data_IF_132547767888
#
_entry.id   IF_132547767888
#
_cell.length_a   1.000
_cell.length_b   1.000
_cell.length_c   1.000
_cell.angle_alpha   90.00
_cell.angle_beta   90.00
_cell.angle_gamma   90.00
#
_symmetry.space_group_name_H-M   'P 1'
#
loop_
_entity.id
_entity.type
_entity.pdbx_description
1 polymer ?
#
# COMPACT_ATOMS: atom_id res chain seq x y z
N UNK A 1 -24.71 -25.07 81.03
CA UNK A 1 -24.80 -24.33 79.86
C UNK A 1 -23.03 -23.58 79.58
N UNK A 2 -22.56 -24.25 78.91
CA UNK A 2 -21.33 -23.43 78.10
C UNK A 2 -22.09 -22.50 77.07
N UNK A 3 -21.45 -21.56 76.90
CA UNK A 3 -22.09 -20.59 75.56
C UNK A 3 -21.02 -20.67 74.40
N UNK A 4 -20.73 -20.96 73.86
CA UNK A 4 -19.83 -20.43 72.87
C UNK A 4 -19.83 -19.46 72.10
N UNK A 5 -18.98 -18.21 72.12
CA UNK A 5 -18.73 -17.23 71.51
C UNK A 5 -17.90 -17.35 70.22
N UNK A 6 -18.80 -17.30 69.06
CA UNK A 6 -17.94 -17.04 67.92
C UNK A 6 -17.78 -15.72 67.48
N UNK A 7 -16.12 -15.89 67.66
CA UNK A 7 -15.96 -14.18 67.12
C UNK A 7 -16.59 -13.79 66.20
N UNK A 8 -17.14 -12.62 66.14
CA UNK A 8 -17.76 -11.65 64.94
C UNK A 8 -16.57 -11.00 63.79
N UNK A 9 -15.84 -11.99 63.49
CA UNK A 9 -14.62 -10.92 62.75
C UNK A 9 -15.73 -10.21 61.43
N UNK A 10 -15.85 -9.22 61.66
CA UNK A 10 -16.76 -8.25 60.60
C UNK A 10 -14.75 -7.90 59.53
N UNK A 11 -15.65 -7.73 58.51
CA UNK A 11 -14.26 -7.19 57.57
C UNK A 11 -14.02 -5.81 58.04
N UNK A 12 -12.09 -6.38 58.40
CA UNK A 12 -11.57 -5.30 59.19
C UNK A 12 -11.10 -4.10 57.75
N UNK A 13 -10.45 -3.33 58.28
CA UNK A 13 -9.84 -2.51 57.01
C UNK A 13 -8.70 -3.23 56.21
N UNK A 14 -7.99 -3.49 57.06
CA UNK A 14 -7.15 -4.63 56.46
C UNK A 14 -7.18 -6.08 55.75
N UNK A 15 -8.56 -6.14 55.91
CA UNK A 15 -8.95 -7.16 54.52
C UNK A 15 -9.41 -6.45 53.49
N UNK A 16 -10.18 -5.23 53.91
CA UNK A 16 -10.57 -4.27 52.75
C UNK A 16 -9.29 -3.86 51.96
N UNK A 17 -8.06 -3.17 52.37
CA UNK A 17 -6.70 -3.04 51.82
C UNK A 17 -6.49 -4.69 50.94
N UNK A 18 -6.50 -5.07 51.39
CA UNK A 18 -5.19 -6.80 51.26
C UNK A 18 -6.20 -6.99 49.53
N UNK A 19 -7.75 -7.01 49.74
CA UNK A 19 -8.74 -7.44 48.89
C UNK A 19 -8.88 -6.47 47.45
N UNK A 20 -8.48 -5.02 47.98
CA UNK A 20 -8.52 -4.07 46.96
C UNK A 20 -7.29 -3.93 46.14
N UNK A 21 -6.02 -4.44 47.07
CA UNK A 21 -4.90 -4.56 46.24
C UNK A 21 -4.61 -6.09 45.55
N UNK A 22 -5.19 -6.99 45.88
CA UNK A 22 -5.07 -8.03 45.43
C UNK A 22 -5.81 -8.17 43.98
N UNK A 23 -6.89 -7.37 43.85
CA UNK A 23 -8.40 -7.09 42.86
C UNK A 23 -7.54 -6.20 41.81
N UNK A 24 -7.11 -4.95 42.13
CA UNK A 24 -5.87 -4.17 41.49
C UNK A 24 -4.29 -4.77 40.86
N UNK A 25 -3.69 -5.98 41.28
CA UNK A 25 -3.03 -6.20 40.94
C UNK A 25 -3.21 -7.23 39.98
N UNK A 26 -4.21 -7.77 40.18
CA UNK A 26 -5.16 -9.15 39.42
C UNK A 26 -5.69 -8.48 38.19
N UNK A 27 -6.47 -7.01 37.99
CA UNK A 27 -6.32 -6.20 36.76
C UNK A 27 -5.20 -6.22 36.16
N UNK A 28 -4.20 -5.78 36.67
CA UNK A 28 -2.73 -5.11 35.89
C UNK A 28 -2.08 -6.68 35.02
N UNK A 29 -2.34 -7.91 35.96
CA UNK A 29 -2.00 -8.92 35.30
C UNK A 29 -2.80 -9.61 34.20
N UNK A 30 -4.28 -9.34 34.33
CA UNK A 30 -5.25 -9.53 32.86
C UNK A 30 -4.95 -8.51 31.94
N UNK A 31 -4.28 -7.58 32.42
CA UNK A 31 -4.12 -6.40 31.25
C UNK A 31 -2.59 -6.76 29.93
N UNK A 32 -1.99 -7.95 30.88
CA UNK A 32 -0.79 -8.53 30.05
C UNK A 32 -1.15 -9.85 29.18
N UNK A 33 -2.75 -10.23 29.98
CA UNK A 33 -3.25 -11.58 28.95
C UNK A 33 -4.42 -11.50 28.15
N UNK A 34 -4.66 -9.91 28.11
CA UNK A 34 -5.82 -9.82 27.05
C UNK A 34 -4.50 -9.67 25.62
N UNK A 35 -4.41 -10.37 24.89
CA UNK A 35 -3.85 -9.86 23.62
C UNK A 35 -4.52 -9.12 23.49
N UNK A 36 -2.90 -8.26 23.35
CA UNK A 36 -3.04 -6.72 23.05
C UNK A 36 -3.69 -6.63 21.38
N UNK A 37 -4.86 -6.04 21.16
CA UNK A 37 -5.64 -6.08 20.03
C UNK A 37 -4.42 -5.26 19.10
N UNK A 38 -3.83 -6.59 18.28
CA UNK A 38 -3.75 -6.35 16.91
C UNK A 38 -4.59 -5.53 16.38
N UNK A 39 -4.24 -4.37 16.58
CA UNK A 39 -4.94 -3.36 15.35
C UNK A 39 -4.33 -4.38 14.51
N UNK A 40 -5.22 -4.62 13.74
CA UNK A 40 -5.30 -5.81 12.73
C UNK A 40 -4.31 -5.51 11.70
N UNK A 41 -3.15 -6.11 11.72
CA UNK A 41 -1.56 -6.10 11.66
C UNK A 41 -1.93 -6.30 9.86
N UNK A 42 -2.30 -5.62 8.78
CA UNK A 42 -2.86 -6.02 7.65
C UNK A 42 -1.56 -6.35 7.09
N UNK A 43 -1.34 -7.39 7.71
CA UNK A 43 0.50 -7.96 6.60
C UNK A 43 -0.21 -8.03 5.58
N UNK A 44 0.39 -7.51 4.46
CA UNK A 44 0.14 -7.47 3.27
C UNK A 44 -0.06 -8.65 2.43
N UNK A 45 -1.04 -9.17 2.01
CA UNK A 45 -1.46 -10.03 1.73
C UNK A 45 -0.81 -10.23 0.37
N UNK A 46 -0.07 -11.36 0.11
CA UNK A 46 1.15 -11.89 -1.10
C UNK A 46 -0.12 -12.03 -2.14
N UNK A 47 -0.09 -11.30 -3.21
CA UNK A 47 -0.98 -11.10 -4.58
C UNK A 47 -0.71 -13.02 -5.04
N UNK A 48 -1.58 -13.99 -5.14
CA UNK A 48 -1.76 -14.91 -6.00
C UNK A 48 -1.37 -15.11 -7.25
N UNK A 49 -1.79 -13.93 -7.74
CA UNK A 49 -1.69 -14.32 -9.68
C UNK A 49 -0.84 -12.75 -10.05
N UNK A 50 -0.65 -12.40 -11.36
CA UNK A 50 -0.19 -11.12 -11.44
C UNK A 50 -0.42 -10.96 -12.75
N UNK A 51 -1.02 -10.39 -13.72
CA UNK A 51 -1.41 -10.01 -14.89
C UNK A 51 -0.50 -8.53 -15.43
N UNK A 52 0.47 -8.76 -16.45
CA UNK A 52 1.27 -7.51 -17.10
C UNK A 52 0.80 -7.01 -17.87
N UNK A 53 -0.16 -5.65 -18.32
CA UNK A 53 0.26 -5.56 -19.61
C UNK A 53 1.16 -4.65 -20.04
N UNK A 54 2.32 -5.21 -20.86
CA UNK A 54 3.36 -4.61 -21.24
C UNK A 54 2.86 -3.64 -22.52
N UNK A 55 2.87 -2.51 -22.90
CA UNK A 55 2.56 -2.28 -24.15
C UNK A 55 3.34 -1.65 -24.83
N UNK A 56 4.08 -2.70 -25.36
CA UNK A 56 5.95 -1.94 -26.66
C UNK A 56 5.34 -1.41 -27.66
N UNK A 57 5.78 0.32 -27.16
CA UNK A 57 5.34 1.40 -27.63
C UNK A 57 4.01 2.58 -26.84
N UNK A 58 4.13 2.13 -25.83
CA UNK A 58 3.21 2.68 -25.26
C UNK A 58 1.83 3.29 -25.13
N UNK A 59 0.61 3.62 -24.44
CA UNK A 59 -0.13 3.99 -24.57
C UNK A 59 0.30 5.65 -23.96
N UNK A 60 0.12 7.04 -24.20
CA UNK A 60 0.41 8.33 -23.92
C UNK A 60 -0.41 8.66 -22.55
N UNK A 61 0.56 8.55 -21.44
CA UNK A 61 -0.12 9.08 -20.18
C UNK A 61 -0.43 10.26 -19.93
N UNK A 62 -0.52 11.21 -20.80
CA UNK A 62 -1.05 12.93 -21.06
C UNK A 62 -2.55 12.55 -21.57
N UNK A 63 -2.30 11.62 -22.11
CA UNK A 63 -3.84 11.47 -23.38
C UNK A 63 -4.72 10.04 -22.48
N UNK A 64 -4.34 9.62 -21.04
CA UNK A 64 -5.01 8.45 -20.15
C UNK A 64 -5.09 8.97 -19.15
N UNK A 65 -4.37 8.71 -18.44
CA UNK A 65 -3.92 8.70 -16.89
C UNK A 65 -3.78 10.02 -16.12
N UNK A 66 -2.68 10.85 -16.57
CA UNK A 66 -2.22 11.61 -16.37
C UNK A 66 -2.57 13.33 -16.89
N UNK A 67 -3.85 13.38 -17.21
CA UNK A 67 -4.30 14.43 -18.70
C UNK A 67 -3.68 15.93 -18.57
N UNK A 68 -2.84 17.19 -17.21
CA UNK A 68 -2.42 17.78 -16.85
C UNK A 68 -3.77 19.37 -17.60
N UNK A 69 -4.98 19.05 -16.90
CA UNK A 69 -6.19 20.08 -17.71
C UNK A 69 -6.05 21.01 -17.33
N UNK A 70 -4.97 21.66 -16.61
CA UNK A 70 -5.05 23.03 -16.73
C UNK A 70 -3.54 23.21 -17.02
N UNK A 71 -2.77 22.79 -18.32
CA UNK A 71 -2.24 22.85 -18.90
C UNK A 71 -2.55 23.61 -20.25
N UNK A 72 -1.55 24.46 -20.78
CA UNK A 72 -1.99 24.75 -22.24
C UNK A 72 -2.16 23.66 -23.35
N UNK A 73 -3.30 23.46 -24.15
CA UNK A 73 -3.73 23.36 -24.80
C UNK A 73 -2.58 22.52 -25.71
N UNK A 74 -1.58 23.01 -25.99
CA UNK A 74 -0.24 22.44 -27.14
C UNK A 74 0.12 21.11 -26.27
N UNK A 75 -0.28 21.35 -24.77
CA UNK A 75 0.74 20.36 -24.02
C UNK A 75 -0.13 18.92 -23.95
N UNK A 76 -1.20 20.02 -23.13
CA UNK A 76 -2.13 18.81 -22.48
C UNK A 76 -3.19 17.72 -23.43
N UNK A 77 -2.96 18.09 -24.54
CA UNK A 77 -3.80 17.01 -25.59
C UNK A 77 -5.23 18.00 -25.81
N UNK A 78 -5.81 17.07 -26.51
CA UNK A 78 -7.51 17.42 -27.16
C UNK A 78 -8.01 16.76 -26.41
N UNK A 79 -8.04 15.56 -25.80
CA UNK A 79 -9.25 15.08 -24.56
C UNK A 79 -9.17 15.30 -23.29
N UNK A 80 -10.43 15.40 -22.60
CA UNK A 80 -10.83 15.36 -21.95
C UNK A 80 -11.13 14.56 -20.53
N UNK A 81 -10.75 15.18 -19.38
CA UNK A 81 -10.74 14.29 -18.06
C UNK A 81 -12.20 14.01 -17.64
N UNK A 82 -12.78 12.64 -17.66
CA UNK A 82 -14.35 12.36 -16.55
C UNK A 82 -14.09 12.23 -15.27
N UNK A 83 -14.64 12.42 -14.49
CA UNK A 83 -15.02 11.69 -13.41
C UNK A 83 -14.61 10.26 -13.04
N UNK A 84 -14.24 9.93 -11.99
CA UNK A 84 -14.19 7.97 -11.93
C UNK A 84 -15.03 7.39 -10.13
N UNK A 85 -14.71 6.48 -10.33
CA UNK A 85 -15.53 5.98 -8.78
C UNK A 85 -14.91 6.27 -7.80
N UNK A 86 -13.11 6.86 -8.11
CA UNK A 86 -12.65 6.84 -6.92
C UNK A 86 -12.95 8.56 -6.98
N UNK A 87 -12.96 9.24 -5.56
CA UNK A 87 -12.78 10.68 -5.30
C UNK A 87 -11.36 11.22 -5.81
N UNK A 88 -11.18 12.23 -6.31
CA UNK A 88 -10.45 12.89 -6.76
C UNK A 88 -9.51 12.73 -7.76
N UNK A 89 -9.81 11.03 -8.74
CA UNK A 89 -8.80 10.76 -9.53
C UNK A 89 -9.97 10.93 -10.62
N UNK A 90 -9.38 11.53 -11.86
CA UNK A 90 -9.92 11.82 -13.26
C UNK A 90 -9.39 10.39 -13.88
N UNK A 91 -9.71 10.02 -15.52
CA UNK A 91 -8.84 9.02 -16.62
C UNK A 91 -9.89 10.20 -17.57
N UNK A 92 -8.87 9.51 -18.54
CA UNK A 92 -9.67 10.60 -20.13
C UNK A 92 -11.48 9.41 -20.47
N UNK A 93 -11.35 10.46 -21.22
CA UNK A 93 -12.58 10.25 -21.44
C UNK A 93 -13.02 8.76 -22.59
N UNK A 94 -12.24 8.56 -22.97
CA UNK A 94 -12.49 7.21 -23.82
C UNK A 94 -12.24 6.16 -22.84
N UNK A 95 -11.78 6.07 -21.84
CA UNK A 95 -11.85 5.14 -20.89
C UNK A 95 -13.00 5.07 -19.38
N UNK A 96 -14.27 4.90 -20.42
CA UNK A 96 -15.33 4.93 -19.43
C UNK A 96 -15.90 4.28 -18.65
N UNK A 97 -15.30 2.41 -19.08
CA UNK A 97 -15.22 1.14 -18.32
C UNK A 97 -14.26 1.44 -17.27
N UNK A 98 -12.82 1.97 -17.27
CA UNK A 98 -12.26 1.85 -16.21
C UNK A 98 -12.32 2.87 -15.15
N UNK A 99 -13.05 4.20 -15.90
CA UNK A 99 -14.04 5.07 -14.65
C UNK A 99 -14.53 4.86 -13.49
N UNK A 100 -14.72 3.97 -14.02
CA UNK A 100 -15.98 2.95 -13.40
C UNK A 100 -15.36 1.97 -12.08
N UNK A 101 -14.05 1.70 -12.39
CA UNK A 101 -13.48 0.36 -11.37
C UNK A 101 -12.85 1.21 -10.80
N UNK A 102 -12.23 2.39 -10.98
CA UNK A 102 -10.79 3.31 -10.07
C UNK A 102 -10.81 2.99 -8.67
N UNK A 103 -12.06 2.90 -8.30
CA UNK A 103 -11.87 2.74 -6.54
C UNK A 103 -11.43 1.49 -6.07
N UNK A 104 -10.89 0.63 -7.20
CA UNK A 104 -10.13 -0.84 -7.50
C UNK A 104 -8.18 -0.63 -7.88
N UNK A 105 -8.34 0.57 -7.96
CA UNK A 105 -6.78 1.25 -8.88
C UNK A 105 -5.92 1.90 -8.08
N UNK A 106 -4.94 1.23 -7.95
CA UNK A 106 -3.90 2.53 -7.69
C UNK A 106 -3.25 3.16 -8.77
N UNK A 107 -3.10 4.11 -8.91
CA UNK A 107 -2.67 5.29 -9.99
C UNK A 107 -1.35 6.05 -9.26
N UNK A 108 -0.23 5.28 -10.10
CA UNK A 108 1.28 6.24 -9.50
C UNK A 108 1.47 6.71 -10.75
N UNK A 109 1.70 8.08 -10.68
CA UNK A 109 2.17 9.49 -11.07
C UNK A 109 3.66 9.50 -10.53
N UNK A 110 4.12 8.97 -9.90
CA UNK A 110 5.66 9.58 -9.16
C UNK A 110 7.00 8.88 -10.13
N UNK A 111 6.50 7.67 -11.27
CA UNK A 111 7.66 7.25 -12.37
C UNK A 111 8.13 8.55 -12.98
N UNK A 112 9.87 8.69 -12.24
CA UNK A 112 10.52 9.82 -13.47
C UNK A 112 11.51 8.88 -13.88
N UNK A 113 12.68 9.02 -15.10
CA UNK A 113 13.82 8.98 -15.63
C UNK A 113 15.08 9.58 -14.81
N UNK A 114 15.42 8.84 -13.62
CA UNK A 114 16.89 8.94 -13.56
C UNK A 114 17.77 8.21 -14.03
N UNK A 115 17.66 7.33 -14.85
CA UNK A 115 18.42 6.01 -15.53
C UNK A 115 18.28 6.57 -16.89
N UNK A 116 18.91 7.05 -18.21
CA UNK A 116 18.24 7.28 -19.14
C UNK A 116 19.54 7.07 -20.09
N UNK A 117 19.32 5.97 -21.09
CA UNK A 117 20.49 5.84 -21.78
C UNK A 117 20.22 6.27 -23.02
N UNK A 118 18.87 7.11 -23.43
CA UNK A 118 17.77 7.29 -24.50
C UNK A 118 17.93 6.31 -25.94
N UNK A 119 17.61 5.17 -25.12
CA UNK A 119 17.48 3.86 -25.90
C UNK A 119 16.12 3.18 -25.22
N UNK A 120 15.65 2.94 -26.37
CA UNK A 120 14.13 2.38 -25.99
C UNK A 120 14.10 1.03 -25.25
N UNK A 121 15.00 0.22 -25.65
CA UNK A 121 14.83 -1.24 -25.13
C UNK A 121 15.82 -1.22 -23.75
N UNK A 122 16.58 -0.47 -23.47
CA UNK A 122 17.26 -0.20 -22.13
C UNK A 122 16.17 0.34 -21.53
N UNK A 123 15.08 1.35 -22.15
CA UNK A 123 14.15 1.61 -20.84
C UNK A 123 13.14 0.60 -20.32
N UNK A 124 12.42 -0.36 -21.76
CA UNK A 124 11.92 -1.53 -21.18
C UNK A 124 12.66 -1.78 -20.34
N UNK A 125 13.59 -2.45 -20.06
CA UNK A 125 14.79 -3.29 -19.32
C UNK A 125 14.24 -2.66 -18.14
N UNK A 126 15.09 -1.64 -17.54
CA UNK A 126 15.10 -1.08 -16.45
C UNK A 126 13.72 -1.10 -15.61
N UNK A 127 12.58 -0.33 -16.45
CA UNK A 127 11.31 -0.52 -15.72
C UNK A 127 11.04 -1.80 -15.52
N UNK A 128 11.63 -3.11 -15.80
CA UNK A 128 10.59 -4.46 -15.68
C UNK A 128 11.63 -4.72 -14.78
N UNK A 129 12.59 -4.59 -14.77
CA UNK A 129 13.97 -5.54 -13.50
C UNK A 129 13.78 -4.55 -12.64
N UNK A 130 14.38 -3.49 -12.64
CA UNK A 130 14.95 -2.19 -11.57
C UNK A 130 16.46 -2.07 -11.63
N UNK A 131 16.92 -3.03 -12.93
CA UNK A 131 18.53 -3.31 -12.86
C UNK A 131 18.87 -1.90 -13.81
N UNK A 132 20.04 -1.56 -13.85
CA UNK A 132 20.76 -0.38 -14.88
C UNK A 132 21.35 -0.88 -15.64
N UNK A 133 20.86 -0.74 -17.01
CA UNK A 133 21.07 -1.32 -18.42
C UNK A 133 22.95 -0.79 -18.19
N UNK A 134 23.67 -1.81 -18.81
CA UNK A 134 24.80 -2.07 -18.72
C UNK A 134 25.34 -1.07 -20.49
N UNK A 135 27.01 -0.85 -20.84
CA UNK A 135 26.82 -0.30 -22.36
C UNK A 135 26.71 -1.13 -23.38
N UNK A 136 26.10 -2.55 -23.48
CA UNK A 136 25.68 -3.41 -24.46
C UNK A 136 24.24 -2.71 -24.71
N UNK A 137 23.66 -2.50 -24.35
CA UNK A 137 22.29 -2.16 -24.54
C UNK A 137 22.65 -0.73 -26.06
N UNK A 138 23.58 0.11 -25.73
CA UNK A 138 23.97 1.09 -26.78
C UNK A 138 24.53 0.62 -28.02
N UNK A 139 25.35 -0.52 -27.62
CA UNK A 139 26.05 -0.99 -28.96
C UNK A 139 25.61 -2.17 -29.53
N UNK A 140 25.01 -2.88 -28.88
CA UNK A 140 24.11 -3.75 -29.97
C UNK A 140 22.44 -3.30 -30.08
N UNK A 141 21.98 -2.81 -29.29
CA UNK A 141 20.31 -2.15 -29.19
C UNK A 141 19.55 -3.46 -29.52
N UNK A 142 18.48 -3.49 -29.96
CA UNK A 142 17.54 -4.78 -30.46
C UNK A 142 17.99 -6.15 -30.09
N UNK A 143 19.72 -6.06 -30.57
CA UNK A 143 19.94 -7.50 -31.22
C UNK A 143 20.36 -7.69 -29.27
N UNK A 144 20.73 -6.88 -28.50
CA UNK A 144 21.22 -7.67 -26.99
C UNK A 144 20.38 -9.00 -27.05
N UNK A 145 20.94 -9.69 -26.35
CA UNK A 145 20.22 -11.27 -25.79
C UNK A 145 20.37 -10.86 -24.55
N UNK A 146 19.37 -11.37 -23.37
CA UNK A 146 19.56 -11.05 -21.90
C UNK A 146 20.79 -12.33 -21.35
N UNK A 147 21.83 -11.51 -20.32
CA UNK A 147 22.61 -12.01 -20.13
C UNK A 147 22.28 -13.12 -18.53
N UNK A 148 22.91 -13.98 -18.59
CA UNK A 148 22.41 -15.42 -17.00
C UNK A 148 22.25 -13.60 -15.50
N UNK A 149 22.98 -12.50 -15.39
CA UNK A 149 22.69 -12.20 -14.44
C UNK A 149 21.78 -10.63 -14.81
N UNK A 150 20.95 -10.89 -15.84
CA UNK A 150 20.06 -9.91 -15.82
C UNK A 150 18.75 -10.00 -15.17
#
# INVERSE_FOLDING_TARGET
MASLHWPNRGVGRRDFLVASATGLAGLSAGQSILPASTDGGNSPGQAKSTILFFLCGGISHIDTWDMKPNAPAEYRGEFQPIATSAPGVTLCEYLPLLSRQAHHLALINSINGTVNTNDHHAGYYHNLTGHVPDPTFLTLGNNRTPYPDD
#
